data_IF_369525468740
#
_entry.id   IF_369525468740
#
_cell.length_a   1.000
_cell.length_b   1.000
_cell.length_c   1.000
_cell.angle_alpha   90.00
_cell.angle_beta   90.00
_cell.angle_gamma   90.00
#
_symmetry.space_group_name_H-M   'P 1'
#
loop_
_entity.id
_entity.type
_entity.pdbx_description
1 polymer ?
#
# COMPACT_ATOMS: atom_id res chain seq x y z
N UNK A 1 13.85 21.33 4.55
CA UNK A 1 12.75 20.31 4.23
C UNK A 1 11.37 20.82 3.92
N UNK A 2 10.41 20.67 3.25
CA UNK A 2 8.99 21.20 3.29
C UNK A 2 8.47 19.95 4.32
N UNK A 3 7.77 20.36 4.96
CA UNK A 3 6.68 19.37 6.07
C UNK A 3 6.15 18.73 5.05
N UNK A 4 6.24 17.62 4.30
CA UNK A 4 5.22 16.58 3.71
C UNK A 4 4.11 16.40 4.54
N UNK A 5 3.06 16.75 4.36
CA UNK A 5 1.72 16.55 5.34
C UNK A 5 1.44 15.43 5.24
N UNK A 6 1.19 14.45 6.20
CA UNK A 6 1.36 13.43 6.72
C UNK A 6 -0.08 12.88 6.54
N UNK A 7 -0.38 12.18 5.09
CA UNK A 7 -1.25 11.52 5.12
C UNK A 7 -2.75 10.87 6.02
N UNK A 8 -4.07 11.05 5.76
CA UNK A 8 -4.38 10.06 6.47
C UNK A 8 -4.18 8.54 6.48
N UNK A 9 -3.70 8.29 5.26
CA UNK A 9 -3.91 6.90 5.40
C UNK A 9 -2.44 6.31 4.31
N UNK A 10 -1.68 5.31 4.96
CA UNK A 10 -0.75 4.70 4.17
C UNK A 10 -0.95 3.00 4.14
N UNK A 11 -0.66 3.24 2.35
CA UNK A 11 -0.75 1.56 1.90
C UNK A 11 0.61 1.11 1.48
N UNK A 12 0.39 -0.19 2.29
CA UNK A 12 1.99 -1.02 2.37
C UNK A 12 1.53 -2.04 1.04
N UNK A 13 2.40 -1.61 0.32
CA UNK A 13 2.75 -2.40 -1.39
C UNK A 13 4.11 -3.34 -1.40
N UNK A 14 4.10 -4.57 -1.80
CA UNK A 14 4.97 -5.49 -1.61
C UNK A 14 5.61 -5.64 -3.29
N UNK A 15 6.39 -4.80 -3.65
CA UNK A 15 6.99 -5.46 -5.18
C UNK A 15 8.09 -6.00 -4.99
N UNK A 16 8.32 -7.15 -3.72
CA UNK A 16 9.04 -8.73 -3.46
C UNK A 16 10.08 -7.90 -2.79
N UNK A 17 10.03 -8.86 -1.71
CA UNK A 17 11.23 -8.40 -0.49
C UNK A 17 11.04 -7.52 0.27
N UNK A 18 9.75 -7.04 0.11
CA UNK A 18 9.27 -5.87 1.68
C UNK A 18 9.29 -6.03 2.81
N UNK A 19 9.47 -7.36 3.40
CA UNK A 19 9.78 -8.13 4.74
C UNK A 19 11.49 -8.35 4.83
N UNK A 20 12.49 -8.32 3.58
CA UNK A 20 13.68 -7.48 4.43
C UNK A 20 14.24 -6.57 4.61
N UNK A 21 13.49 -5.88 4.75
CA UNK A 21 13.35 -4.74 6.14
C UNK A 21 12.14 -4.05 6.02
N UNK A 22 11.47 -5.16 6.72
CA UNK A 22 10.02 -4.49 7.44
C UNK A 22 9.92 -3.48 8.30
N UNK A 23 10.63 -3.68 9.52
CA UNK A 23 10.93 -2.21 10.35
C UNK A 23 11.14 -1.64 9.95
N UNK A 24 12.16 -1.43 9.04
CA UNK A 24 12.32 0.40 8.31
C UNK A 24 11.55 0.52 7.74
N UNK A 25 10.94 -0.47 6.99
CA UNK A 25 9.81 0.00 5.98
C UNK A 25 8.34 0.43 6.70
N UNK A 26 7.97 0.22 7.83
CA UNK A 26 7.21 0.52 8.90
C UNK A 26 7.20 1.95 9.50
N UNK A 27 8.65 2.04 9.72
CA UNK A 27 8.61 3.62 10.48
C UNK A 27 8.69 4.86 9.36
N UNK A 28 8.83 4.00 7.98
CA UNK A 28 8.41 4.97 7.55
C UNK A 28 7.20 5.60 6.73
N UNK A 29 6.68 4.36 6.70
CA UNK A 29 5.12 4.43 6.57
C UNK A 29 4.53 5.28 7.53
N UNK A 30 4.71 5.02 9.19
CA UNK A 30 4.09 5.59 10.24
C UNK A 30 4.74 7.25 10.17
N UNK A 31 5.68 7.68 9.17
CA UNK A 31 6.42 8.96 8.95
C UNK A 31 5.05 9.63 7.68
N UNK A 32 4.74 8.91 7.05
CA UNK A 32 4.01 9.04 5.65
C UNK A 32 2.59 9.17 6.23
N UNK A 33 1.57 8.16 6.94
CA UNK A 33 -0.01 8.82 7.40
C UNK A 33 -0.10 7.96 8.77
N UNK A 34 -1.06 8.28 8.95
CA UNK A 34 -1.51 8.02 10.28
C UNK A 34 -2.04 6.60 10.61
N UNK A 35 -3.19 6.14 9.46
CA UNK A 35 -3.85 4.69 9.95
C UNK A 35 -2.48 3.51 8.79
N UNK A 36 -1.81 2.92 9.00
CA UNK A 36 -1.51 1.97 8.19
C UNK A 36 -2.03 0.72 7.59
N UNK A 37 -2.54 0.66 6.03
CA UNK A 37 -3.07 -0.72 5.59
C UNK A 37 -1.86 -1.63 5.04
N UNK A 38 -2.39 -3.01 5.65
CA UNK A 38 -1.10 -3.39 4.30
C UNK A 38 -2.00 -4.50 3.18
N UNK A 39 -1.95 -4.32 1.95
CA UNK A 39 -2.52 -4.56 0.91
C UNK A 39 -2.33 -6.16 0.69
N UNK A 40 -3.05 -6.91 1.17
CA UNK A 40 -2.77 -8.68 1.66
C UNK A 40 -3.43 -9.21 0.19
N UNK A 41 -3.43 -10.39 -0.03
CA UNK A 41 -4.31 -10.93 -0.76
C UNK A 41 -5.43 -11.16 -1.03
N UNK A 42 -6.04 -10.81 0.42
CA UNK A 42 -7.29 -11.45 0.91
C UNK A 42 -7.84 -9.84 1.60
N UNK A 43 -7.46 -8.90 0.77
CA UNK A 43 -7.41 -7.25 0.88
C UNK A 43 -6.82 -6.50 2.05
N UNK A 44 -7.35 -5.50 1.77
CA UNK A 44 -6.79 -4.31 3.10
C UNK A 44 -7.21 -4.60 4.60
N UNK A 45 -5.83 -4.75 5.53
CA UNK A 45 -5.94 -5.01 6.29
C UNK A 45 -5.56 -3.97 7.22
N UNK A 46 -5.52 -3.68 8.08
CA UNK A 46 -5.32 -2.64 8.97
C UNK A 46 -4.20 -2.95 9.98
N UNK A 47 -2.98 -2.53 9.82
CA UNK A 47 -1.61 -2.86 10.52
C UNK A 47 -1.88 -2.05 11.90
N UNK A 48 -2.01 -2.73 13.17
CA UNK A 48 -1.93 -2.58 14.34
C UNK A 48 -0.41 -2.63 14.75
N UNK A 49 -0.62 -2.24 15.89
CA UNK A 49 1.22 -1.17 16.36
C UNK A 49 1.42 -3.27 17.37
N UNK A 50 3.05 -3.36 16.28
CA UNK A 50 3.70 -4.56 16.84
C UNK A 50 3.04 -6.28 16.22
N UNK A 51 2.07 -5.97 15.03
CA UNK A 51 1.46 -6.47 14.21
C UNK A 51 2.66 -6.40 12.89
N UNK A 52 2.70 -8.13 12.40
CA UNK A 52 3.95 -8.32 10.89
C UNK A 52 3.10 -8.96 10.15
N UNK A 53 2.31 -7.95 9.21
CA UNK A 53 1.83 -8.39 8.04
C UNK A 53 1.97 -7.56 7.02
N UNK A 54 2.96 -8.74 6.20
CA UNK A 54 3.42 -8.63 4.99
C UNK A 54 2.52 -8.64 3.88
N UNK A 55 2.27 -7.33 3.14
CA UNK A 55 1.89 -7.05 1.99
C UNK A 55 2.03 -8.05 1.26
N UNK A 56 0.84 -8.36 0.12
CA UNK A 56 1.00 -9.57 -1.30
C UNK A 56 2.04 -8.99 -2.21
N UNK A 57 3.01 -9.63 -2.60
CA UNK A 57 3.89 -9.71 -3.71
C UNK A 57 3.56 -9.27 -4.83
N UNK A 58 2.83 -7.98 -5.66
CA UNK A 58 2.11 -7.70 -6.57
C UNK A 58 2.91 -7.97 -7.82
N UNK A 59 4.06 -7.99 -7.78
CA UNK A 59 4.80 -9.03 -9.06
C UNK A 59 4.65 -10.07 -9.10
N UNK A 60 4.02 -10.95 -8.33
CA UNK A 60 3.89 -12.49 -8.24
C UNK A 60 2.15 -12.94 -9.17
N UNK A 61 1.63 -11.58 -8.70
CA UNK A 61 0.03 -11.97 -9.30
C UNK A 61 0.10 -12.03 -10.62
N UNK A 62 -0.69 -13.28 -11.23
CA UNK A 62 -1.16 -12.81 -12.61
C UNK A 62 -1.70 -11.65 -12.80
N UNK A 63 -2.21 -11.23 -13.91
CA UNK A 63 -3.02 -10.28 -14.55
C UNK A 63 -4.73 -10.12 -14.09
N UNK A 64 -5.01 -11.20 -14.42
CA UNK A 64 -6.37 -11.86 -13.63
C UNK A 64 -6.63 -11.20 -12.47
N UNK A 65 -5.68 -12.01 -11.22
CA UNK A 65 -5.63 -11.55 -9.82
C UNK A 65 -5.54 -10.04 -9.55
N UNK A 66 -4.63 -9.70 -10.23
CA UNK A 66 -4.36 -8.34 -10.10
C UNK A 66 -5.47 -7.09 -10.21
N UNK A 67 -5.85 -7.96 -11.44
CA UNK A 67 -7.35 -7.16 -11.65
C UNK A 67 -8.38 -6.85 -10.44
N UNK A 68 -8.09 -8.30 -10.43
CA UNK A 68 -9.49 -9.04 -9.15
C UNK A 68 -9.06 -8.21 -7.42
N UNK A 69 -7.66 -8.45 -7.30
CA UNK A 69 -7.26 -7.57 -6.36
C UNK A 69 -7.57 -6.09 -6.62
N UNK A 70 -7.11 -5.32 -7.03
CA UNK A 70 -7.13 -4.17 -7.61
C UNK A 70 -8.72 -3.61 -7.26
N UNK A 71 -9.75 -4.38 -7.73
CA UNK A 71 -11.21 -3.73 -7.28
C UNK A 71 -11.36 -4.43 -5.89
N UNK A 72 -10.90 -5.09 -5.53
CA UNK A 72 -12.04 -5.53 -4.24
C UNK A 72 -10.90 -4.04 -2.98
N UNK A 73 -9.83 -4.16 -3.21
CA UNK A 73 -9.17 -2.98 -2.44
C UNK A 73 -9.52 -1.40 -3.25
N UNK A 74 -10.07 -1.17 -3.88
CA UNK A 74 -10.96 0.30 -4.12
C UNK A 74 -12.32 0.22 -3.52
N UNK A 75 -12.97 -0.92 -3.69
CA UNK A 75 -14.39 -1.01 -2.76
C UNK A 75 -14.24 -1.06 -1.25
N UNK A 76 -13.01 -1.75 -0.73
CA UNK A 76 -12.72 -1.30 0.31
C UNK A 76 -12.24 -0.22 1.13
N UNK A 77 -11.09 0.35 -0.08
CA UNK A 77 -10.92 2.13 0.41
C UNK A 77 -11.77 2.86 0.96
N UNK A 78 -13.60 2.80 -0.37
CA UNK A 78 -13.94 3.47 -0.47
C UNK A 78 -15.20 2.33 1.06
N UNK A 79 -15.48 1.83 1.16
CA UNK A 79 -16.19 1.38 2.46
C UNK A 79 -15.41 2.11 3.95
N UNK A 80 -13.91 2.18 4.33
CA UNK A 80 -13.52 2.69 5.15
C UNK A 80 -14.00 4.51 5.07
N UNK A 81 -14.45 4.66 3.74
CA UNK A 81 -14.39 6.43 3.77
C UNK A 81 -13.47 7.00 3.19
N UNK A 82 -12.23 6.45 2.96
CA UNK A 82 -11.22 7.12 2.45
C UNK A 82 -11.17 7.35 0.87
N UNK A 83 -10.69 9.10 0.16
CA UNK A 83 -10.53 9.57 -0.50
C UNK A 83 -9.12 9.89 -1.01
N UNK A 84 -8.95 9.19 -2.63
CA UNK A 84 -7.72 9.49 -3.19
C UNK A 84 -6.40 10.40 -2.70
N UNK A 85 -6.97 11.74 -2.08
CA UNK A 85 -6.13 12.33 -1.64
C UNK A 85 -5.42 12.27 -0.71
N UNK A 86 -6.19 11.87 0.23
CA UNK A 86 -6.15 11.24 1.71
C UNK A 86 -5.50 10.05 2.07
N UNK A 87 -4.51 9.43 0.67
CA UNK A 87 -4.36 8.03 0.86
C UNK A 87 -2.79 8.35 0.42
N UNK A 88 -1.36 7.90 0.76
CA UNK A 88 -0.26 7.42 0.21
C UNK A 88 -0.12 5.95 0.15
N UNK A 89 0.57 5.38 -0.81
CA UNK A 89 1.35 4.21 -1.41
C UNK A 89 2.42 4.40 -0.81
N UNK A 90 3.67 3.24 0.24
CA UNK A 90 4.29 3.14 0.50
C UNK A 90 4.66 1.54 -0.56
N UNK A 91 5.65 2.01 -1.37
CA UNK A 91 5.91 0.77 -2.03
C UNK A 91 7.04 0.38 -1.88
N UNK A 92 7.69 -1.64 -1.40
CA UNK A 92 8.75 -1.43 -0.81
C UNK A 92 9.21 -2.86 -2.01
N UNK A 93 10.50 -2.87 -2.42
CA UNK A 93 10.96 -4.22 -2.76
C UNK A 93 12.42 -4.35 -2.26
N UNK A 94 13.49 -5.46 -2.37
CA UNK A 94 14.84 -6.06 -2.19
C UNK A 94 15.36 -4.40 -2.10
N UNK A 95 15.35 -3.83 -3.15
CA UNK A 95 16.59 -2.91 -3.58
C UNK A 95 15.68 -1.41 -3.82
N UNK A 96 14.62 -1.42 -3.87
CA UNK A 96 13.57 -0.12 -4.26
C UNK A 96 12.86 0.19 -2.97
N UNK A 97 12.20 1.02 -2.72
CA UNK A 97 11.43 1.82 -1.80
C UNK A 97 11.04 3.09 -2.75
N UNK A 98 9.49 3.83 -2.86
CA UNK A 98 9.65 4.75 -2.90
C UNK A 98 7.88 4.83 -2.46
N UNK A 99 7.41 6.52 -2.39
CA UNK A 99 6.37 6.56 -1.92
C UNK A 99 4.97 7.21 -3.54
N UNK A 100 3.90 6.90 -3.31
CA UNK A 100 2.84 6.95 -4.76
C UNK A 100 1.69 7.43 -4.45
N UNK A 101 1.51 8.68 -5.09
CA UNK A 101 -0.09 9.12 -4.49
C UNK A 101 -0.76 7.86 -5.07
N UNK A 102 -1.99 7.70 -4.45
CA UNK A 102 -3.13 6.76 -4.82
C UNK A 102 -3.61 7.29 -6.56
N UNK A 103 -4.18 6.35 -7.15
CA UNK A 103 -4.39 6.41 -8.56
C UNK A 103 -3.21 6.19 -9.57
N UNK A 104 -2.05 5.98 -8.94
CA UNK A 104 -1.04 5.73 -9.62
C UNK A 104 -1.25 4.11 -10.27
N UNK A 105 -0.69 4.09 -11.72
CA UNK A 105 -0.45 2.71 -12.36
C UNK A 105 -0.10 2.03 -11.72
N UNK A 106 0.11 1.14 -11.26
CA UNK A 106 0.92 0.00 -10.78
C UNK A 106 1.81 -0.73 -11.33
N UNK A 107 0.50 -1.90 -12.51
CA UNK A 107 1.02 -2.52 -13.72
C UNK A 107 0.00 -3.00 -14.88
N UNK A 108 0.57 -2.75 -15.76
CA UNK A 108 -0.71 -3.04 -16.84
C UNK A 108 -1.85 -2.36 -17.02
N UNK A 109 -1.89 -0.71 -16.98
CA UNK A 109 -2.73 -0.16 -16.60
C UNK A 109 -3.67 -0.31 -15.32
N UNK A 110 -3.45 -0.85 -14.36
CA UNK A 110 -4.33 -1.36 -12.96
C UNK A 110 -3.44 -0.08 -12.14
N UNK A 111 -4.22 0.79 -11.68
CA UNK A 111 -4.63 1.30 -10.66
C UNK A 111 -5.34 1.28 -9.57
N UNK A 112 -5.21 1.37 -8.21
CA UNK A 112 -5.21 1.48 -6.74
C UNK A 112 -6.01 2.92 -7.04
N UNK A 113 -7.37 3.00 -5.87
CA UNK A 113 -8.08 3.62 -5.54
C UNK A 113 -8.39 5.13 -7.14
N UNK A 114 -8.93 4.21 -8.24
CA UNK A 114 -9.17 4.86 -9.11
C UNK A 114 -10.97 4.07 -9.39
#
# INVERSE_FOLDING_TARGET
>A
MKPTTQKEVCLLLNLGGFESRMTENLEIAQGLGKVLYSLTGDGLVKVEAGAHIVPVNVLSLSPAELFVWSSMINEQLQAEGFTPDEAIILCAGKNYRGSLPLGTAIAQGISLGA
#
